data_IF_171672686659
#
_entry.id   IF_171672686659
#
_cell.length_a   1.000
_cell.length_b   1.000
_cell.length_c   1.000
_cell.angle_alpha   90.00
_cell.angle_beta   90.00
_cell.angle_gamma   90.00
#
_symmetry.space_group_name_H-M   'P 1'
#
loop_
_entity.id
_entity.type
_entity.pdbx_description
1 polymer ?
#
# COMPACT_ATOMS: atom_id res chain seq x y z
N UNK A 1 -3.60 11.17 -7.97
CA UNK A 1 -2.23 11.69 -7.83
C UNK A 1 -1.91 9.62 -7.49
N UNK A 2 -0.73 9.62 -8.38
CA UNK A 2 -0.69 7.77 -7.74
C UNK A 2 -0.13 7.77 -6.80
N UNK A 3 -0.79 6.36 -6.72
CA UNK A 3 -0.13 6.06 -5.06
C UNK A 3 0.79 5.87 -4.43
N UNK A 4 1.84 5.75 -5.36
CA UNK A 4 3.37 5.40 -5.14
C UNK A 4 3.79 6.34 -5.33
N UNK A 5 3.70 7.47 -6.02
CA UNK A 5 4.81 8.84 -6.60
C UNK A 5 4.32 9.94 -5.41
N UNK A 6 5.27 10.18 -4.80
CA UNK A 6 5.30 11.49 -3.88
C UNK A 6 5.91 12.60 -4.74
N UNK A 7 5.10 13.67 -4.77
CA UNK A 7 5.65 14.95 -4.91
C UNK A 7 6.10 15.93 -3.73
N UNK A 8 6.90 15.74 -3.49
CA UNK A 8 7.58 16.72 -1.81
C UNK A 8 7.02 18.08 -2.29
N UNK A 9 7.20 18.89 -2.81
CA UNK A 9 6.83 19.87 -3.01
C UNK A 9 5.49 20.23 -4.15
N UNK A 10 4.46 20.74 -4.59
CA UNK A 10 3.88 20.62 -5.34
C UNK A 10 1.75 20.02 -5.01
N UNK A 11 1.16 20.72 -6.14
CA UNK A 11 -0.30 20.24 -6.01
C UNK A 11 -0.31 18.79 -6.27
N UNK A 12 -1.25 17.94 -5.77
CA UNK A 12 -1.44 16.88 -6.37
C UNK A 12 -2.67 16.43 -7.85
N UNK A 13 -2.38 15.49 -8.38
CA UNK A 13 -3.00 15.40 -9.46
C UNK A 13 -4.91 14.94 -9.28
N UNK A 14 -5.69 15.74 -9.69
CA UNK A 14 -7.48 15.44 -9.59
C UNK A 14 -7.77 14.28 -10.04
N UNK A 15 -8.30 13.67 -8.95
CA UNK A 15 -8.56 12.61 -8.81
C UNK A 15 -10.33 12.14 -9.34
N UNK A 16 -10.74 12.81 -9.74
CA UNK A 16 -12.11 13.17 -10.36
C UNK A 16 -12.80 11.30 -10.39
N UNK A 17 -13.67 11.42 -10.15
CA UNK A 17 -14.17 9.30 -10.63
C UNK A 17 -14.47 9.31 -11.72
N UNK A 18 -14.66 10.30 -12.63
CA UNK A 18 -14.65 10.15 -14.25
C UNK A 18 -12.94 9.78 -14.69
N UNK A 19 -12.29 9.87 -14.55
CA UNK A 19 -10.95 9.63 -15.06
C UNK A 19 -10.26 8.81 -15.10
N UNK A 20 -10.07 8.19 -15.98
CA UNK A 20 -9.78 6.83 -16.10
C UNK A 20 -8.29 6.67 -15.72
N UNK A 21 -8.00 5.21 -15.36
CA UNK A 21 -6.53 5.07 -15.06
C UNK A 21 -5.65 4.19 -15.89
N UNK A 22 -4.52 4.26 -16.34
CA UNK A 22 -3.56 3.23 -16.86
C UNK A 22 -2.84 2.94 -15.78
N UNK A 23 -2.83 1.37 -15.58
CA UNK A 23 -2.08 0.68 -14.95
C UNK A 23 -1.27 -0.15 -15.42
N UNK A 24 0.12 -0.03 -14.85
CA UNK A 24 1.15 -0.61 -15.69
C UNK A 24 1.52 -2.09 -14.26
N UNK A 25 1.78 -3.13 -14.43
CA UNK A 25 2.30 -4.42 -13.69
C UNK A 25 3.99 -4.50 -13.84
N UNK A 26 4.65 -4.80 -12.88
CA UNK A 26 5.78 -5.51 -12.79
C UNK A 26 5.99 -6.72 -12.40
N UNK A 27 6.94 -7.06 -13.06
CA UNK A 27 7.19 -8.93 -12.79
C UNK A 27 8.61 -8.50 -11.94
N UNK A 28 9.03 -9.98 -11.30
CA UNK A 28 9.70 -10.06 -10.70
C UNK A 28 11.03 -10.16 -11.12
N UNK A 29 11.25 -9.99 -12.44
CA UNK A 29 12.36 -9.72 -13.00
C UNK A 29 12.65 -8.54 -13.00
N UNK A 30 11.27 -7.49 -13.07
CA UNK A 30 11.80 -5.79 -13.29
C UNK A 30 12.38 -5.59 -12.27
N UNK A 31 11.54 -5.66 -10.82
CA UNK A 31 12.60 -5.10 -9.67
C UNK A 31 13.81 -5.77 -9.54
N UNK A 32 14.82 -6.43 -9.79
CA UNK A 32 16.25 -6.84 -10.11
C UNK A 32 16.71 -5.94 -10.91
N UNK A 33 15.92 -4.98 -11.92
CA UNK A 33 16.54 -3.83 -13.22
C UNK A 33 16.17 -3.10 -12.89
N UNK A 34 15.06 -2.46 -12.10
CA UNK A 34 14.67 -1.12 -12.21
C UNK A 34 15.08 -0.82 -10.71
N UNK A 35 16.73 -0.68 -10.67
CA UNK A 35 16.58 -0.17 -9.09
C UNK A 35 16.85 0.79 -8.88
N UNK A 36 16.63 1.72 -9.69
CA UNK A 36 16.28 3.80 -9.23
C UNK A 36 14.59 4.09 -9.73
N UNK A 37 14.71 5.17 -9.06
CA UNK A 37 12.82 5.77 -9.62
C UNK A 37 12.92 6.68 -11.13
N UNK A 38 14.33 6.83 -11.26
CA UNK A 38 14.66 7.03 -12.86
C UNK A 38 14.56 6.22 -13.98
N UNK A 39 14.49 4.72 -13.64
CA UNK A 39 14.96 3.45 -14.24
C UNK A 39 13.29 3.37 -13.76
N UNK A 40 12.63 3.46 -12.61
CA UNK A 40 11.11 2.65 -12.92
C UNK A 40 10.21 3.62 -13.90
N UNK A 41 10.30 4.96 -13.62
CA UNK A 41 9.52 5.83 -14.46
C UNK A 41 10.10 5.52 -15.91
N UNK A 42 10.79 6.00 -16.26
CA UNK A 42 11.28 5.31 -17.83
C UNK A 42 10.67 3.63 -18.19
N UNK A 43 10.64 2.73 -17.66
CA UNK A 43 9.51 1.92 -17.76
C UNK A 43 8.47 2.23 -18.02
N UNK A 44 7.62 2.74 -17.19
CA UNK A 44 6.27 3.02 -17.07
C UNK A 44 5.80 3.71 -18.19
N UNK A 45 6.64 5.12 -18.63
CA UNK A 45 6.38 5.50 -20.25
C UNK A 45 6.86 4.92 -21.22
N UNK A 46 7.73 3.92 -21.15
CA UNK A 46 7.62 2.78 -22.47
C UNK A 46 6.69 1.82 -22.32
N UNK A 47 6.14 1.47 -21.41
CA UNK A 47 4.59 0.69 -21.06
C UNK A 47 3.91 1.19 -21.64
N UNK A 48 3.66 2.60 -21.20
CA UNK A 48 2.36 3.47 -21.82
C UNK A 48 2.85 3.72 -23.59
N UNK A 49 3.98 4.15 -24.14
CA UNK A 49 4.21 3.94 -25.70
C UNK A 49 3.14 2.85 -26.34
N UNK A 50 3.82 1.91 -25.75
CA UNK A 50 4.15 0.27 -26.44
C UNK A 50 2.58 -0.22 -26.21
N UNK A 51 1.49 0.52 -24.84
CA UNK A 51 0.27 0.11 -25.42
C UNK A 51 0.10 -1.63 -24.23
N UNK A 52 0.99 -1.54 -23.36
CA UNK A 52 1.50 -3.05 -22.45
C UNK A 52 0.83 -2.59 -21.02
N UNK A 53 -0.45 -1.69 -21.33
CA UNK A 53 -0.93 -1.77 -19.75
C UNK A 53 -2.51 -1.24 -19.90
N UNK A 54 -2.95 -1.79 -18.87
CA UNK A 54 -4.97 -2.44 -18.58
C UNK A 54 -5.00 -0.69 -18.58
N UNK A 55 -6.25 -0.53 -18.89
CA UNK A 55 -7.12 1.27 -18.42
C UNK A 55 -8.33 0.69 -17.76
N UNK A 56 -8.56 1.17 -16.59
CA UNK A 56 -9.79 0.63 -15.92
C UNK A 56 -10.79 2.39 -15.32
N UNK A 57 -11.33 1.77 -14.80
CA UNK A 57 -12.35 3.48 -14.06
C UNK A 57 -11.84 3.67 -13.02
N UNK A 58 -11.14 2.57 -11.70
CA UNK A 58 -10.52 2.50 -10.72
C UNK A 58 -9.13 2.15 -11.09
N UNK A 59 -8.03 2.68 -9.73
CA UNK A 59 -6.79 2.16 -9.99
C UNK A 59 -6.46 1.40 -9.42
N UNK A 60 -5.68 0.23 -10.10
CA UNK A 60 -5.77 -1.44 -9.45
C UNK A 60 -4.56 -1.09 -8.32
N UNK A 61 -3.93 -0.41 -8.78
CA UNK A 61 -2.23 -0.46 -7.42
C UNK A 61 -2.81 -0.47 -5.99
N UNK A 62 -3.85 0.41 -5.75
CA UNK A 62 -4.43 0.06 -4.32
C UNK A 62 -5.29 -1.12 -4.09
N UNK A 63 -4.79 -2.15 -5.21
CA UNK A 63 -5.57 -3.44 -4.67
C UNK A 63 -4.97 -4.67 -5.44
N UNK A 64 -3.24 -4.44 -6.12
CA UNK A 64 -2.98 -5.63 -6.78
C UNK A 64 -1.30 -4.80 -6.72
N UNK A 65 -0.75 -5.83 -6.28
CA UNK A 65 0.45 -6.15 -5.69
C UNK A 65 1.55 -5.71 -6.93
N UNK A 66 2.90 -5.32 -6.54
CA UNK A 66 3.41 -4.82 -8.10
C UNK A 66 2.79 -4.03 -9.30
N UNK A 67 1.95 -3.58 -9.36
CA UNK A 67 1.21 -1.91 -9.71
C UNK A 67 1.30 -1.43 -9.63
N UNK A 68 0.95 0.10 -10.58
CA UNK A 68 1.19 1.61 -10.36
C UNK A 68 0.26 2.26 -11.18
N UNK A 69 -0.87 2.97 -10.80
CA UNK A 69 -1.91 3.10 -11.49
C UNK A 69 -1.64 4.89 -12.02
N UNK A 70 -1.71 5.08 -13.05
CA UNK A 70 -1.43 6.87 -13.71
C UNK A 70 -2.54 7.02 -13.97
N UNK A 71 -3.23 8.11 -13.35
CA UNK A 71 -4.43 8.99 -13.79
C UNK A 71 -4.38 9.35 -15.16
N UNK A 72 -5.18 9.44 -15.45
CA UNK A 72 -5.76 10.57 -17.13
C UNK A 72 -6.43 11.67 -16.26
N UNK A 73 -5.85 13.36 -16.45
CA UNK A 73 -5.96 14.42 -15.93
C UNK A 73 -7.63 14.87 -16.61
N UNK A 74 -8.11 14.07 -17.09
CA UNK A 74 -9.36 14.63 -17.25
C UNK A 74 -10.38 12.91 -18.02
N UNK A 75 -11.50 13.48 -18.08
CA UNK A 75 -12.60 12.39 -18.93
C UNK A 75 -11.64 12.15 -20.52
N UNK A 76 -11.91 11.10 -21.16
CA UNK A 76 -11.24 10.65 -22.41
C UNK A 76 -12.19 9.69 -22.71
N UNK A 77 -12.98 10.16 -24.14
CA UNK A 77 -13.62 8.79 -25.10
C UNK A 77 -12.85 8.02 -25.71
N UNK A 78 -12.08 8.18 -26.17
CA UNK A 78 -11.27 7.25 -26.87
C UNK A 78 -9.57 6.89 -25.57
N UNK A 79 -9.41 5.45 -25.82
CA UNK A 79 -8.63 4.77 -25.49
C UNK A 79 -7.49 5.85 -25.51
N UNK A 80 -6.89 6.08 -26.75
CA UNK A 80 -5.70 7.27 -27.75
C UNK A 80 -5.30 8.33 -26.19
N UNK A 81 -6.54 9.15 -26.59
CA UNK A 81 -6.69 10.28 -25.41
C UNK A 81 -6.18 9.67 -23.48
N UNK A 82 -6.67 8.89 -23.36
CA UNK A 82 -6.62 8.69 -22.08
C UNK A 82 -4.97 7.75 -22.18
N UNK A 83 -4.43 7.25 -22.82
CA UNK A 83 -2.78 6.94 -22.99
C UNK A 83 -2.10 8.63 -22.76
N UNK A 84 -2.51 9.23 -23.66
CA UNK A 84 -1.16 10.40 -24.07
C UNK A 84 -1.46 10.80 -23.02
N UNK A 85 -2.75 11.47 -22.39
CA UNK A 85 -2.69 12.30 -21.10
C UNK A 85 -2.06 11.67 -20.15
N UNK A 86 -2.14 10.09 -19.81
CA UNK A 86 -1.14 9.36 -18.68
C UNK A 86 0.31 9.63 -19.17
N UNK A 87 0.58 9.36 -20.33
CA UNK A 87 1.69 9.67 -20.83
C UNK A 87 2.69 10.94 -20.36
N UNK A 88 1.69 12.34 -20.42
CA UNK A 88 2.21 13.58 -20.18
C UNK A 88 2.60 13.70 -18.62
N UNK A 89 1.62 13.27 -18.14
CA UNK A 89 2.10 13.15 -16.71
C UNK A 89 2.73 12.04 -16.39
N UNK A 90 3.07 11.04 -16.73
CA UNK A 90 4.29 10.20 -16.55
C UNK A 90 5.73 10.67 -16.73
N UNK A 91 5.66 11.68 -18.00
CA UNK A 91 6.96 12.72 -18.51
C UNK A 91 7.09 14.00 -17.32
N UNK A 92 6.13 14.40 -17.01
CA UNK A 92 6.05 15.39 -15.94
C UNK A 92 6.63 14.88 -14.55
N UNK A 93 6.19 13.33 -14.02
CA UNK A 93 6.77 12.83 -12.94
C UNK A 93 8.18 12.72 -13.36
N UNK A 94 8.43 11.88 -14.46
CA UNK A 94 9.94 11.98 -14.95
C UNK A 94 11.00 13.40 -14.49
N UNK A 95 10.40 14.40 -15.23
CA UNK A 95 11.23 15.65 -14.61
C UNK A 95 11.32 15.78 -13.20
N UNK A 96 10.72 15.82 -12.49
CA UNK A 96 10.58 15.79 -11.49
C UNK A 96 10.81 15.00 -10.39
N UNK A 97 11.37 13.65 -10.73
CA UNK A 97 12.14 12.64 -10.05
C UNK A 97 13.48 13.00 -10.39
N UNK A 98 13.91 13.13 -11.43
CA UNK A 98 15.19 13.80 -12.04
C UNK A 98 15.73 14.97 -11.23
N UNK A 99 14.77 15.55 -11.30
CA UNK A 99 14.79 16.97 -10.33
C UNK A 99 15.13 16.79 -8.66
N UNK A 100 14.95 15.48 -8.07
CA UNK A 100 14.60 15.10 -6.55
C UNK A 100 13.29 15.99 -6.31
N UNK A 101 12.22 16.04 -6.72
CA UNK A 101 11.36 16.86 -6.22
C UNK A 101 10.13 15.54 -6.21
N UNK A 102 10.25 14.63 -6.33
CA UNK A 102 9.18 13.47 -6.23
C UNK A 102 10.45 12.28 -5.95
N UNK A 103 9.74 11.24 -5.83
CA UNK A 103 10.17 10.15 -5.53
C UNK A 103 8.63 8.89 -5.61
N UNK A 104 9.70 7.76 -6.15
CA UNK A 104 8.27 6.41 -6.06
C UNK A 104 8.70 5.62 -4.64
N UNK A 105 7.79 5.42 -3.97
CA UNK A 105 7.62 4.47 -2.55
C UNK A 105 7.86 2.96 -3.28
N UNK A 106 9.64 2.71 -3.51
CA UNK A 106 9.88 1.48 -4.07
C UNK A 106 9.62 0.24 -3.15
N UNK A 107 9.58 0.81 -1.55
CA UNK A 107 9.11 -0.29 -0.50
C UNK A 107 7.80 -0.69 -0.57
N UNK A 108 7.28 -0.04 -0.75
CA UNK A 108 5.46 0.25 -0.62
C UNK A 108 5.42 -1.04 -1.86
N UNK A 109 5.68 -0.26 -3.24
CA UNK A 109 5.47 -1.04 -4.58
C UNK A 109 5.76 -2.52 -4.81
N UNK A 110 7.11 -2.53 -4.28
CA UNK A 110 7.62 -4.33 -3.86
C UNK A 110 7.32 -5.04 -2.61
N UNK A 111 7.32 -4.39 -1.37
CA UNK A 111 7.56 -5.37 -0.15
C UNK A 111 6.32 -6.51 -0.30
N UNK A 112 6.58 -7.25 0.70
CA UNK A 112 6.51 -8.74 0.48
C UNK A 112 5.31 -9.16 1.23
N UNK A 113 4.41 -8.40 2.03
CA UNK A 113 3.56 -9.15 2.83
C UNK A 113 2.32 -8.84 2.24
N UNK A 114 1.76 -10.20 1.87
CA UNK A 114 0.13 -10.15 1.50
C UNK A 114 -0.94 -9.65 2.43
N UNK A 115 -1.63 -8.64 1.12
CA UNK A 115 -3.00 -8.27 2.44
C UNK A 115 -3.82 -9.48 2.43
N UNK A 116 -4.21 -9.94 3.70
CA UNK A 116 -5.54 -10.82 4.36
C UNK A 116 -6.22 -9.91 4.95
N UNK A 117 -7.05 -9.98 4.55
CA UNK A 117 -8.55 -9.47 5.09
C UNK A 117 -8.47 -8.33 5.56
N UNK A 118 -8.09 -6.96 5.29
CA UNK A 118 -8.03 -6.05 5.52
C UNK A 118 -7.59 -4.99 6.80
N UNK A 119 -6.21 -5.57 7.35
CA UNK A 119 -5.44 -5.04 8.35
C UNK A 119 -4.54 -5.31 7.74
N UNK A 120 -3.48 -4.03 8.28
CA UNK A 120 -2.13 -4.15 7.82
C UNK A 120 -1.42 -4.66 8.70
N UNK A 121 -0.08 -5.17 8.19
CA UNK A 121 0.98 -5.52 9.10
C UNK A 121 2.49 -5.29 8.66
N UNK A 122 2.54 -4.21 8.47
CA UNK A 122 4.50 -3.53 9.11
C UNK A 122 4.78 -4.49 10.04
N UNK A 123 6.14 -5.36 10.29
CA UNK A 123 6.82 -5.90 11.55
C UNK A 123 6.48 -4.10 12.51
N UNK A 124 5.89 -4.52 13.73
CA UNK A 124 5.28 -3.49 15.13
C UNK A 124 4.11 -2.18 14.29
N UNK A 125 3.50 -3.01 13.22
CA UNK A 125 2.42 -1.91 12.64
C UNK A 125 2.73 -0.26 12.22
N UNK A 126 4.18 -0.27 11.84
CA UNK A 126 4.09 1.42 11.94
C UNK A 126 3.71 1.71 10.69
N UNK A 127 3.48 1.23 9.60
CA UNK A 127 2.88 1.44 8.26
C UNK A 127 1.09 2.08 8.86
N UNK A 128 0.49 0.76 9.62
CA UNK A 128 -1.20 1.47 10.52
C UNK A 128 -0.88 3.02 10.53
N UNK A 129 -0.17 3.10 11.61
CA UNK A 129 0.14 4.18 12.59
C UNK A 129 -0.03 5.62 11.62
N UNK A 130 0.79 5.28 10.54
CA UNK A 130 1.07 6.73 9.93
C UNK A 130 -0.10 6.72 8.79
N UNK A 131 -0.61 5.53 8.87
CA UNK A 131 -1.79 5.74 7.08
C UNK A 131 -3.01 5.87 7.88
N UNK A 132 -3.35 5.15 8.36
CA UNK A 132 -4.72 5.53 9.22
C UNK A 132 -4.70 5.12 10.81
N UNK A 133 -4.24 6.97 11.39
CA UNK A 133 -4.46 7.08 12.67
C UNK A 133 -5.59 6.76 13.58
N UNK A 134 -6.88 7.10 12.73
CA UNK A 134 -7.88 7.15 13.05
C UNK A 134 -8.66 5.57 13.37
N UNK A 135 -7.94 4.22 13.04
CA UNK A 135 -8.39 3.06 13.78
C UNK A 135 -7.50 2.98 14.88
N UNK A 136 -6.69 3.93 15.24
CA UNK A 136 -6.00 3.52 17.05
C UNK A 136 -6.40 5.03 17.81
N UNK A 137 -7.53 5.70 17.52
CA UNK A 137 -7.98 6.44 18.48
C UNK A 137 -9.03 6.23 19.33
N UNK A 138 -9.77 4.97 19.15
CA UNK A 138 -10.49 4.15 20.10
C UNK A 138 -9.75 3.55 21.47
N UNK A 139 -9.07 3.56 21.48
CA UNK A 139 -8.00 3.04 22.91
C UNK A 139 -7.54 4.07 23.64
N UNK A 140 -8.10 5.62 23.75
CA UNK A 140 -8.00 6.65 24.43
C UNK A 140 -9.09 7.06 25.29
N UNK A 141 -10.08 6.73 25.41
CA UNK A 141 -11.55 7.48 25.89
C UNK A 141 -11.84 6.56 27.43
N UNK A 142 -11.25 6.61 28.31
CA UNK A 142 -11.38 6.69 29.81
C UNK A 142 -11.58 5.31 30.49
N UNK A 143 -10.50 5.26 31.38
CA UNK A 143 -11.03 4.62 32.54
C UNK A 143 -11.95 4.84 33.82
N UNK A 144 -12.10 3.69 34.15
CA UNK A 144 -12.20 4.09 36.06
C UNK A 144 -13.43 3.03 36.55
N UNK A 145 -13.31 2.15 37.29
CA UNK A 145 -13.68 1.37 38.54
C UNK A 145 -13.81 -0.24 38.14
N UNK A 146 -13.43 -0.24 39.49
CA UNK A 146 -13.30 -0.19 40.63
C UNK A 146 -12.68 -1.47 41.50
N UNK A 147 -11.41 -1.46 42.70
CA UNK A 147 -11.14 -2.68 43.75
C UNK A 147 -12.14 -2.84 44.84
N UNK A 148 -12.62 -4.03 44.75
CA UNK A 148 -13.23 -4.67 45.90
C UNK A 148 -12.95 -6.01 46.69
N UNK A 149 -12.67 -6.63 47.26
CA UNK A 149 -12.09 -7.80 48.28
C UNK A 149 -13.64 -8.24 48.52
N UNK A 150 -13.19 -9.75 48.59
CA UNK A 150 -14.59 -11.00 49.16
C UNK A 150 -13.72 -12.41 49.60
N UNK A 151 -13.52 -12.67 50.39
CA UNK A 151 -12.74 -13.89 50.71
C UNK A 151 -13.36 -14.61 51.52
N UNK A 152 -12.89 -16.26 51.37
CA UNK A 152 -13.22 -17.47 51.97
C UNK A 152 -13.34 -18.28 51.25
N UNK A 153 -11.78 -19.60 51.91
CA UNK A 153 -12.02 -20.36 52.32
C UNK A 153 -12.46 -21.86 52.18
N UNK A 154 -12.54 -22.84 52.06
CA UNK A 154 -11.27 -23.51 52.21
C UNK A 154 -11.52 -25.06 51.92
N UNK A 155 -10.32 -26.24 52.33
CA UNK A 155 -9.83 -27.72 52.14
C UNK A 155 -9.82 -28.05 50.83
N UNK A 156 -8.89 -29.01 51.01
CA UNK A 156 -7.93 -29.73 51.44
C UNK A 156 -7.59 -31.29 50.82
N UNK A 157 -6.79 -31.96 51.16
CA UNK A 157 -6.30 -33.03 50.64
C UNK A 157 -6.29 -33.84 49.33
N UNK A 158 -5.33 -34.13 49.13
CA UNK A 158 -4.17 -35.30 49.54
C UNK A 158 -3.72 -36.28 48.56
N UNK A 159 -2.52 -36.62 48.30
CA UNK A 159 -1.45 -37.39 48.31
C UNK A 159 -1.74 -38.80 47.10
N UNK A 160 -0.94 -38.99 46.74
CA UNK A 160 -0.24 -40.46 46.34
C UNK A 160 0.17 -40.66 44.50
N UNK A 161 1.18 -40.35 43.83
CA UNK A 161 1.63 -42.15 43.59
C UNK A 161 1.20 -42.41 42.61
N UNK A 162 1.76 -43.10 41.31
CA UNK A 162 2.62 -43.83 41.35
C UNK A 162 3.23 -44.41 39.74
N UNK A 163 4.53 -44.46 39.48
CA UNK A 163 4.84 -45.00 38.15
C UNK A 163 4.70 -46.43 37.07
N UNK A 164 4.52 -46.47 36.11
CA UNK A 164 5.02 -47.72 35.07
C UNK A 164 4.05 -47.52 34.37
N UNK A 165 4.56 -47.31 33.29
CA UNK A 165 5.38 -48.67 32.33
C UNK A 165 4.30 -49.41 31.40
N UNK A 166 4.17 -49.97 30.17
CA UNK A 166 4.17 -50.66 29.56
C UNK A 166 3.93 -50.66 28.19
N UNK A 167 4.72 -51.37 27.12
CA UNK A 167 4.67 -52.07 25.49
C UNK A 167 3.91 -51.23 24.74
#
# INVERSE_FOLDING_TARGET
MSYYITIHHGHGVDESILNKWVNITFSKRDLFYLRTDGALICFIIERIRERKCTITLEPKDRKSRWCISIPASRAHKSTRGVLDDALQLAEWYKVQILNGNASINRELLFDRNPYHEGKECCRENVCDRMLHPEWWAKDTSGNTGDATEGAGEDTGEGAGGDTSKDS
#
